data_IF_241230289670
#
_entry.id   IF_241230289670
#
_cell.length_a   1.000
_cell.length_b   1.000
_cell.length_c   1.000
_cell.angle_alpha   90.00
_cell.angle_beta   90.00
_cell.angle_gamma   90.00
#
_symmetry.space_group_name_H-M   'P 1'
#
loop_
_entity.id
_entity.type
_entity.pdbx_description
1 polymer ?
#
# COMPACT_ATOMS: atom_id res chain seq x y z
N UNK A 1 3.23 13.12 -12.12
CA UNK A 1 3.87 12.41 -11.04
C UNK A 1 4.61 13.12 -10.26
N UNK A 2 4.15 13.79 -9.14
CA UNK A 2 5.63 13.99 -8.42
C UNK A 2 6.47 13.29 -7.90
N UNK A 3 7.33 14.14 -6.98
CA UNK A 3 8.24 12.75 -6.22
C UNK A 3 7.65 11.95 -5.25
N UNK A 4 6.65 12.45 -4.63
CA UNK A 4 5.72 11.73 -3.48
C UNK A 4 4.82 10.70 -4.22
N UNK A 5 4.46 11.22 -5.18
CA UNK A 5 3.71 9.86 -5.71
C UNK A 5 4.47 8.14 -5.72
N UNK A 6 5.56 8.88 -6.51
CA UNK A 6 6.45 7.92 -6.98
C UNK A 6 6.91 7.06 -5.64
N UNK A 7 7.51 8.08 -4.81
CA UNK A 7 7.55 7.01 -3.30
C UNK A 7 6.82 6.08 -2.74
N UNK A 8 5.36 6.62 -2.68
CA UNK A 8 4.05 5.97 -1.96
C UNK A 8 3.73 4.93 -3.04
N UNK A 9 3.67 5.14 -4.31
CA UNK A 9 3.60 3.94 -5.12
C UNK A 9 4.86 2.91 -4.97
N UNK A 10 5.97 3.11 -5.10
CA UNK A 10 7.45 2.20 -4.89
C UNK A 10 6.74 1.52 -3.21
N UNK A 11 6.19 2.33 -1.73
CA UNK A 11 6.49 1.76 -0.85
C UNK A 11 5.65 0.60 -1.09
N UNK A 12 4.05 0.87 -1.72
CA UNK A 12 2.63 0.08 -1.65
C UNK A 12 3.14 -1.19 -2.61
N UNK A 13 3.91 -1.07 -3.49
CA UNK A 13 4.62 -1.91 -4.16
C UNK A 13 5.56 -2.77 -4.09
N UNK A 14 6.19 -2.42 -2.28
CA UNK A 14 6.95 -3.79 -1.54
C UNK A 14 6.69 -4.31 -0.34
N UNK A 15 4.53 -3.67 -0.20
CA UNK A 15 3.60 -4.47 0.97
C UNK A 15 3.55 -6.04 -0.26
N UNK A 16 3.66 -7.29 0.78
CA UNK A 16 3.40 -8.44 0.05
C UNK A 16 1.69 -8.57 -0.19
N UNK A 17 1.02 -8.00 0.73
CA UNK A 17 -0.89 -7.66 0.56
C UNK A 17 -1.00 -6.92 -0.39
N UNK A 18 -0.87 -5.94 -0.55
CA UNK A 18 -0.63 -4.79 -1.91
C UNK A 18 -0.51 -5.95 -3.65
N UNK A 19 0.79 -6.28 -3.49
CA UNK A 19 0.87 -6.96 -4.78
C UNK A 19 0.57 -7.99 -5.04
N UNK A 20 -0.35 -8.79 -3.48
CA UNK A 20 -1.14 -10.20 -4.01
C UNK A 20 -2.39 -10.06 -4.40
N UNK A 21 -3.19 -8.19 -3.85
CA UNK A 21 -4.42 -7.89 -4.05
C UNK A 21 -4.10 -7.48 -5.53
N UNK A 22 -3.40 -6.65 -6.19
CA UNK A 22 -2.86 -6.73 -7.83
C UNK A 22 -3.03 -7.62 -8.03
N UNK A 23 -2.87 -8.83 -7.50
CA UNK A 23 -2.20 -10.03 -8.74
C UNK A 23 -4.11 -11.29 -8.73
N UNK A 24 -5.16 -10.63 -8.00
CA UNK A 24 -5.99 -11.19 -7.42
C UNK A 24 -6.90 -10.51 -8.41
N UNK A 25 -6.68 -8.91 -8.68
CA UNK A 25 -7.72 -8.08 -9.39
C UNK A 25 -7.21 -7.58 -10.60
N UNK A 26 -7.52 -7.66 -11.64
CA UNK A 26 -7.27 -6.92 -12.99
C UNK A 26 -7.23 -4.99 -13.03
N UNK A 27 -7.97 -4.76 -11.82
CA UNK A 27 -7.54 -3.16 -12.04
C UNK A 27 -6.31 -2.47 -11.24
N UNK A 28 -5.72 -1.15 -11.62
CA UNK A 28 -4.63 -1.01 -11.13
C UNK A 28 -4.97 -0.14 -9.51
N UNK A 29 -5.15 -0.79 -9.03
CA UNK A 29 -5.23 -1.18 -6.80
C UNK A 29 -4.33 -0.28 -6.59
N UNK A 30 -3.13 -0.36 -6.82
CA UNK A 30 -1.88 0.43 -6.30
C UNK A 30 -1.96 1.36 -7.41
N UNK A 31 -2.06 2.04 -8.24
CA UNK A 31 -1.98 3.01 -8.85
C UNK A 31 -3.21 4.18 -7.69
N UNK A 32 -4.05 3.81 -7.69
CA UNK A 32 -5.69 4.17 -7.40
C UNK A 32 -5.67 4.59 -6.17
N UNK A 33 -4.96 3.63 -5.14
CA UNK A 33 -4.84 3.52 -3.55
C UNK A 33 -3.74 5.14 -3.27
N UNK A 34 -2.45 4.87 -4.12
CA UNK A 34 -1.58 5.66 -4.17
C UNK A 34 -2.03 7.05 -4.18
N UNK A 35 -2.61 7.33 -5.10
CA UNK A 35 -3.46 8.87 -5.72
C UNK A 35 -4.27 9.51 -4.21
N UNK A 36 -5.42 8.58 -3.86
CA UNK A 36 -6.03 8.87 -2.79
C UNK A 36 -5.42 9.09 -1.76
N UNK A 37 -4.83 7.74 -1.11
CA UNK A 37 -3.55 8.60 -0.12
C UNK A 37 -2.73 9.42 0.41
N UNK A 38 -2.19 9.75 -1.16
CA UNK A 38 -1.61 11.48 -1.38
C UNK A 38 -2.47 12.59 -1.09
N UNK A 39 -3.57 12.37 -1.53
CA UNK A 39 -4.94 13.36 -2.13
C UNK A 39 -5.49 13.72 -0.07
N UNK A 40 -5.10 12.58 0.91
CA UNK A 40 -5.40 12.33 2.59
C UNK A 40 -4.43 13.14 2.59
N UNK A 41 -3.31 12.87 2.74
CA UNK A 41 -1.75 13.02 3.38
C UNK A 41 -1.88 14.82 2.89
N UNK A 42 -1.83 15.05 2.11
CA UNK A 42 -1.98 16.76 1.15
C UNK A 42 -2.97 17.46 2.04
N UNK A 43 -4.14 17.15 2.12
CA UNK A 43 -5.31 17.61 2.73
C UNK A 43 -5.11 17.81 4.00
N UNK A 44 -4.41 16.85 5.07
CA UNK A 44 -5.10 16.90 6.34
C UNK A 44 -3.63 17.84 6.93
N UNK A 45 -4.32 18.78 7.62
CA UNK A 45 -3.09 19.36 8.64
C UNK A 45 -3.13 18.83 10.20
N UNK A 46 -3.80 17.87 10.06
CA UNK A 46 -3.29 17.09 11.47
C UNK A 46 -2.11 16.51 11.96
N UNK A 47 -1.87 15.66 13.16
CA UNK A 47 -0.71 15.51 13.50
C UNK A 47 -0.59 14.40 13.09
N UNK A 48 0.60 13.69 13.17
CA UNK A 48 1.22 12.51 12.43
C UNK A 48 -0.15 11.35 13.50
N UNK A 49 -0.75 11.01 14.30
CA UNK A 49 -2.08 9.92 14.87
C UNK A 49 -3.05 10.09 13.79
N UNK A 50 -3.39 11.34 13.61
CA UNK A 50 -4.48 11.75 13.22
C UNK A 50 -4.40 11.42 11.10
N UNK A 51 -3.17 11.57 10.94
CA UNK A 51 -2.99 10.98 9.48
C UNK A 51 -2.82 9.47 9.12
N UNK A 52 -2.88 9.24 10.23
CA UNK A 52 -2.37 7.62 10.71
C UNK A 52 -3.83 7.14 10.38
N UNK A 53 -4.26 7.54 11.45
CA UNK A 53 -6.37 7.11 11.51
C UNK A 53 -6.56 7.63 10.37
N UNK A 54 -6.59 8.90 9.48
CA UNK A 54 -6.89 9.05 8.57
C UNK A 54 -6.85 8.37 7.17
N UNK A 55 -5.55 7.52 6.89
CA UNK A 55 -5.02 6.66 6.02
C UNK A 55 -5.32 5.40 6.25
N UNK A 56 -5.70 4.64 7.97
CA UNK A 56 -5.99 3.39 8.20
C UNK A 56 -7.03 3.51 7.65
N UNK A 57 -8.64 4.24 7.74
CA UNK A 57 -9.48 4.07 7.55
C UNK A 57 -9.60 3.85 6.07
N UNK A 58 -9.17 4.93 5.40
CA UNK A 58 -9.35 5.10 3.85
C UNK A 58 -9.02 2.88 3.67
N UNK A 59 -7.71 2.93 3.99
CA UNK A 59 -7.27 1.43 3.42
C UNK A 59 -8.14 0.83 3.76
N UNK A 60 -8.80 0.19 4.81
CA UNK A 60 -10.19 -0.86 5.51
C UNK A 60 -11.15 -0.81 4.47
N UNK A 61 -11.91 0.77 4.15
CA UNK A 61 -12.84 0.99 3.59
C UNK A 61 -12.57 0.77 1.69
N UNK A 62 -11.87 1.41 1.52
CA UNK A 62 -11.10 0.93 0.17
C UNK A 62 -11.33 -0.36 -0.35
N UNK A 63 -10.79 -1.40 0.80
CA UNK A 63 -10.60 -2.78 0.58
C UNK A 63 -11.94 -3.81 0.45
N UNK A 64 -12.16 -3.00 1.55
CA UNK A 64 -13.73 -3.67 2.23
C UNK A 64 -14.62 -3.38 1.19
N UNK A 65 -14.56 -2.30 -0.03
CA UNK A 65 -15.52 -2.05 -1.25
C UNK A 65 -15.28 -2.99 -2.41
N UNK A 66 -13.85 -3.74 -2.08
CA UNK A 66 -13.68 -4.46 -2.97
C UNK A 66 -13.57 -6.06 -2.58
N UNK A 67 -14.77 -6.32 -1.37
CA UNK A 67 -14.77 -7.62 -0.59
C UNK A 67 -13.76 -8.74 -0.52
N UNK A 68 -12.46 -7.32 -0.09
CA UNK A 68 -11.41 -7.32 0.45
C UNK A 68 -11.58 -7.43 1.80
N UNK A 69 -11.34 -8.15 2.88
CA UNK A 69 -10.97 -7.96 4.57
C UNK A 69 -9.85 -8.40 4.99
N UNK A 70 -9.33 -7.19 5.73
CA UNK A 70 -7.97 -6.86 6.30
C UNK A 70 -8.18 -6.76 7.68
N UNK A 71 -6.99 -7.05 8.41
CA UNK A 71 -7.14 -6.75 10.09
C UNK A 71 -6.73 -5.30 10.54
N UNK A 72 -7.27 -4.59 10.93
CA UNK A 72 -7.30 -3.32 11.35
C UNK A 72 -5.63 -3.29 11.81
N UNK A 73 -4.98 -3.78 12.45
CA UNK A 73 -3.92 -3.52 12.70
C UNK A 73 -2.71 -3.70 11.56
N UNK A 74 -3.21 -4.66 10.34
CA UNK A 74 -2.39 -4.10 9.03
C UNK A 74 -2.40 -3.14 8.73
N UNK A 75 -4.04 -2.70 8.22
CA UNK A 75 -4.37 -1.36 8.11
C UNK A 75 -3.51 -0.41 8.39
N UNK A 76 -3.72 -0.53 10.19
CA UNK A 76 -2.65 1.13 10.85
C UNK A 76 -1.37 1.19 10.49
N UNK A 77 -0.44 -0.14 10.57
CA UNK A 77 0.62 -0.74 10.39
C UNK A 77 1.23 0.19 9.02
N UNK A 78 0.22 -0.16 7.96
CA UNK A 78 0.39 -0.31 6.11
C UNK A 78 0.90 1.90 6.63
N UNK A 79 -0.69 2.12 6.94
CA UNK A 79 -0.90 3.71 7.38
C UNK A 79 0.38 4.54 7.58
N UNK A 80 0.74 3.97 9.41
CA UNK A 80 1.88 4.39 9.66
C UNK A 80 2.84 4.75 8.85
N UNK A 81 3.30 3.36 8.22
CA UNK A 81 4.44 3.66 6.92
C UNK A 81 4.30 4.61 6.23
N UNK A 82 3.32 5.10 5.50
CA UNK A 82 2.57 5.93 4.65
C UNK A 82 2.80 7.19 4.85
N UNK A 83 2.50 7.94 6.09
CA UNK A 83 2.47 8.76 6.45
C UNK A 83 3.92 9.21 7.10
N UNK A 84 4.52 8.51 7.58
CA UNK A 84 6.36 8.68 7.89
C UNK A 84 6.60 8.71 6.48
N UNK A 85 6.78 8.32 5.43
CA UNK A 85 7.42 8.84 4.05
C UNK A 85 6.60 9.89 3.25
N UNK A 86 5.54 10.16 3.87
CA UNK A 86 5.22 11.65 3.79
C UNK A 86 5.82 12.78 4.46
N UNK A 87 5.98 12.50 5.58
CA UNK A 87 6.70 13.56 6.69
C UNK A 87 8.40 13.38 6.46
N UNK A 88 8.72 12.45 6.16
CA UNK A 88 10.15 12.64 5.56
C UNK A 88 10.03 13.15 4.18
N UNK A 89 9.54 13.10 3.51
CA UNK A 89 9.41 14.00 2.17
C UNK A 89 9.70 15.48 2.44
N UNK A 90 8.71 15.93 3.43
CA UNK A 90 7.94 17.52 3.61
C UNK A 90 9.54 17.93 4.30
N UNK A 91 10.29 16.98 5.10
CA UNK A 91 11.59 17.46 5.61
C UNK A 91 12.94 17.41 4.56
N UNK A 92 12.72 16.74 3.56
CA UNK A 92 13.85 16.05 1.82
C UNK A 92 14.17 15.50 2.56
N UNK A 93 13.81 14.28 4.08
CA UNK A 93 14.73 13.07 4.28
C UNK A 93 14.27 11.87 3.07
N UNK A 94 15.23 10.87 3.45
CA UNK A 94 15.16 9.43 2.93
C UNK A 94 15.08 8.56 3.88
N UNK A 95 15.38 8.47 4.73
CA UNK A 95 15.86 7.52 6.24
C UNK A 95 15.15 6.00 5.63
N UNK A 96 13.60 5.98 6.32
CA UNK A 96 12.78 5.30 5.76
C UNK A 96 12.72 4.62 4.54
N UNK A 97 12.04 5.66 3.75
CA UNK A 97 12.39 5.13 2.00
C UNK A 97 13.30 4.19 1.70
N UNK A 98 14.39 4.81 2.12
CA UNK A 98 15.47 3.95 1.78
C UNK A 98 15.81 2.78 2.63
N UNK A 99 15.02 2.60 3.70
CA UNK A 99 15.20 1.15 4.07
C UNK A 99 14.26 0.45 3.56
N UNK A 100 13.09 0.34 3.51
CA UNK A 100 11.96 0.10 2.61
C UNK A 100 12.29 -0.20 0.82
N UNK A 101 13.04 0.69 0.49
CA UNK A 101 13.80 0.21 -0.92
C UNK A 101 14.70 -1.31 -0.95
N UNK A 102 15.29 -1.38 -0.05
CA UNK A 102 16.34 -2.39 0.14
C UNK A 102 15.59 -3.78 0.50
N UNK A 103 14.44 -3.25 0.67
CA UNK A 103 13.24 -5.37 0.91
C UNK A 103 13.34 -5.53 -0.27
N UNK A 104 13.13 -6.71 -1.05
CA UNK A 104 13.28 -7.18 -1.74
C UNK A 104 11.93 -7.30 -2.42
N UNK A 105 11.38 -6.85 -3.14
CA UNK A 105 10.23 -7.29 -3.74
C UNK A 105 9.56 -8.55 -3.67
N UNK A 106 7.87 -8.70 -3.68
CA UNK A 106 7.34 -9.92 -3.42
C UNK A 106 7.20 -10.35 -4.48
N UNK A 107 7.54 -11.78 -4.51
CA UNK A 107 7.11 -12.78 -5.68
C UNK A 107 6.14 -13.17 -5.98
N UNK A 108 5.15 -12.31 -6.93
CA UNK A 108 4.24 -12.81 -7.57
C UNK A 108 4.11 -14.54 -7.70
N UNK A 109 3.75 -15.42 -6.76
CA UNK A 109 3.61 -16.45 -7.54
C UNK A 109 2.59 -16.34 -8.38
N UNK A 110 2.08 -16.80 -9.97
CA UNK A 110 1.11 -17.36 -10.20
C UNK A 110 1.25 -18.43 -9.57
N UNK A 111 0.07 -19.00 -8.86
CA UNK A 111 -0.31 -20.38 -8.77
C UNK A 111 -0.76 -20.91 -9.98
N UNK A 112 0.38 -21.25 -10.85
CA UNK A 112 -0.19 -22.25 -11.71
C UNK A 112 -0.74 -23.56 -11.36
N UNK A 113 -2.00 -23.47 -11.76
CA UNK A 113 -3.05 -23.95 -11.75
C UNK A 113 -3.32 -24.95 -12.89
N UNK A 114 -2.16 -26.20 -12.55
CA UNK A 114 -1.99 -27.73 -13.11
C UNK A 114 -3.10 -28.48 -12.30
N UNK A 115 -4.09 -28.23 -13.22
CA UNK A 115 -5.04 -29.09 -13.27
C UNK A 115 -4.37 -30.78 -13.65
N UNK A 116 -4.26 -31.29 -12.73
CA UNK A 116 -3.76 -32.78 -12.94
C UNK A 116 -5.43 -33.51 -12.88
N UNK A 117 -5.67 -33.40 -14.43
CA UNK A 117 -6.90 -34.96 -14.75
C UNK A 117 -6.63 -36.17 -13.63
N UNK A 118 -7.38 -36.63 -12.97
CA UNK A 118 -7.75 -38.11 -12.31
C UNK A 118 -7.68 -39.16 -13.31
N UNK A 119 -6.50 -40.07 -13.63
CA UNK A 119 -6.53 -41.02 -14.24
C UNK A 119 -6.82 -41.92 -13.35
N UNK A 120 -7.56 -43.17 -13.86
CA UNK A 120 -8.30 -44.02 -12.98
C UNK A 120 -7.34 -45.07 -12.99
#
# INVERSE_FOLDING_TARGET
MSDLDTRVINVIKKSTLFSTIQSLIEDDIISEIAVNIEDILKSSTGSFSEKQEDVSDFILDFLEEREIEIDENEADSFANILVWIYEEYKVQDNVMYNKIMKIKSPEVTMSDSESETVEQ
#
